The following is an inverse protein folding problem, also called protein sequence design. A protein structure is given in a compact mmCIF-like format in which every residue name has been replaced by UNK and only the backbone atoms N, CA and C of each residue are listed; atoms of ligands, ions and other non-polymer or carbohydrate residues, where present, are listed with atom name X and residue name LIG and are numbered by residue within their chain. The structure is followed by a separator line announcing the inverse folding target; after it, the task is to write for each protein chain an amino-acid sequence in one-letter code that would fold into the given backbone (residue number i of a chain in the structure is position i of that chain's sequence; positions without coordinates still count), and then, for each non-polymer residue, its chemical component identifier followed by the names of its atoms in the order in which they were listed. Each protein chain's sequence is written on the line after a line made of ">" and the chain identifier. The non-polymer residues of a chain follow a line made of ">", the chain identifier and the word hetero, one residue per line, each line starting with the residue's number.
data_IF_389731633960
#
_entry.id   IF_389731633960
#
_cell.length_a   1.000
_cell.length_b   1.000
_cell.length_c   1.000
_cell.angle_alpha   90.00
_cell.angle_beta   90.00
_cell.angle_gamma   90.00
#
_symmetry.space_group_name_H-M   'P 1'
#
loop_
_entity.id
_entity.type
_entity.pdbx_description
1 polymer ?
#
# COMPACT_ATOMS: atom_id res chain seq x y z
N UNK A 1 -2.48 -27.55 -7.37
CA UNK A 1 -2.11 -27.00 -6.10
C UNK A 1 -0.85 -26.26 -5.82
N UNK A 2 0.43 -26.99 -6.22
CA UNK A 2 1.86 -26.31 -5.67
C UNK A 2 2.42 -24.83 -6.31
N UNK A 3 1.85 -24.38 -7.62
CA UNK A 3 2.01 -23.65 -8.52
C UNK A 3 1.04 -22.11 -7.30
N UNK A 4 -0.22 -22.34 -7.40
CA UNK A 4 -0.94 -21.38 -6.40
C UNK A 4 -0.30 -21.23 -5.33
N UNK A 5 -0.19 -21.93 -4.51
CA UNK A 5 0.65 -22.10 -3.31
C UNK A 5 1.75 -20.89 -3.28
N UNK A 6 2.73 -21.34 -4.21
CA UNK A 6 3.69 -20.68 -4.47
C UNK A 6 3.44 -19.21 -5.01
N UNK A 7 2.72 -18.99 -5.97
CA UNK A 7 2.31 -17.80 -6.42
C UNK A 7 1.77 -16.69 -5.28
N UNK A 8 0.86 -17.35 -3.78
CA UNK A 8 0.04 -16.78 -3.13
C UNK A 8 1.66 -16.58 -2.18
N UNK A 9 2.15 -17.21 -1.64
CA UNK A 9 3.39 -16.83 -0.91
C UNK A 9 4.97 -15.96 -1.64
N UNK A 10 4.50 -15.51 -2.70
CA UNK A 10 5.34 -15.02 -3.20
C UNK A 10 4.57 -12.80 -3.53
N UNK A 11 3.07 -13.28 -3.45
CA UNK A 11 2.52 -11.96 -3.22
C UNK A 11 2.49 -11.83 -1.90
N UNK A 12 2.45 -12.51 -0.80
CA UNK A 12 2.56 -12.28 0.51
C UNK A 12 4.46 -11.40 1.12
N UNK A 13 5.03 -12.03 0.20
CA UNK A 13 6.13 -11.61 0.51
C UNK A 13 6.68 -10.06 -0.41
N UNK A 14 6.12 -10.03 -1.11
CA UNK A 14 5.64 -8.28 -2.21
C UNK A 14 5.10 -7.30 -0.80
N UNK A 15 3.79 -7.69 -0.72
CA UNK A 15 3.10 -7.29 0.17
C UNK A 15 3.86 -6.93 1.52
N UNK A 16 4.64 -7.37 2.04
CA UNK A 16 5.34 -7.71 3.09
C UNK A 16 6.71 -6.01 3.28
N UNK A 17 7.00 -6.18 1.36
CA UNK A 17 8.18 -5.32 1.36
C UNK A 17 7.65 -3.79 1.15
N UNK A 18 6.07 -4.25 0.39
CA UNK A 18 5.24 -2.65 0.29
C UNK A 18 4.36 -2.30 1.97
N UNK A 19 4.54 -2.75 2.78
CA UNK A 19 4.08 -2.32 4.03
C UNK A 19 5.00 -1.81 4.61
N UNK A 20 6.56 -2.48 4.77
CA UNK A 20 7.90 -1.79 4.95
C UNK A 20 7.88 -0.83 4.66
N UNK A 21 7.90 -0.42 3.44
CA UNK A 21 8.02 0.84 3.00
C UNK A 21 6.86 2.02 3.06
N UNK A 22 5.93 1.31 3.33
CA UNK A 22 4.63 2.46 3.64
C UNK A 22 4.65 2.74 4.91
N UNK A 23 5.49 1.35 5.68
CA UNK A 23 5.63 1.75 7.63
C UNK A 23 6.88 2.85 7.94
N UNK A 24 7.95 3.13 7.17
CA UNK A 24 8.81 3.67 6.79
C UNK A 24 8.71 4.89 6.45
N UNK A 25 7.70 5.61 5.57
CA UNK A 25 7.23 7.04 5.57
C UNK A 25 6.63 7.10 6.45
N UNK A 26 5.10 6.93 6.93
CA UNK A 26 4.14 7.26 7.68
C UNK A 26 4.24 7.18 9.25
N UNK A 27 5.01 6.02 10.04
CA UNK A 27 5.00 5.64 11.29
C UNK A 27 5.67 7.35 12.01
N UNK A 28 6.72 8.19 11.13
CA UNK A 28 6.83 9.16 11.88
C UNK A 28 6.21 10.23 11.55
N UNK A 29 5.22 10.00 11.03
CA UNK A 29 4.34 11.17 10.12
C UNK A 29 3.19 11.41 10.96
N UNK A 30 2.84 10.49 10.73
CA UNK A 30 1.42 10.26 11.26
C UNK A 30 1.49 9.21 12.59
N UNK A 31 1.04 10.03 13.46
CA UNK A 31 1.15 9.76 15.07
C UNK A 31 0.40 8.59 15.48
N UNK A 32 -0.89 8.16 15.01
CA UNK A 32 -1.83 7.02 14.58
C UNK A 32 -0.93 6.30 13.96
N UNK A 33 -0.63 5.92 12.91
CA UNK A 33 -0.01 5.02 11.78
C UNK A 33 0.97 3.77 12.63
N UNK A 34 0.06 3.21 12.74
CA UNK A 34 0.56 1.55 13.75
C UNK A 34 0.23 0.51 12.93
N UNK A 35 1.20 -0.56 12.63
CA UNK A 35 0.65 -1.65 11.90
C UNK A 35 1.75 -2.60 12.83
N UNK A 36 1.92 -2.44 14.07
CA UNK A 36 2.72 -3.70 14.86
C UNK A 36 2.13 -4.78 15.05
N UNK A 37 0.34 -4.49 15.40
CA UNK A 37 -0.05 -5.58 15.91
C UNK A 37 -0.51 -6.91 14.90
N UNK A 38 0.23 -6.17 13.44
CA UNK A 38 -0.67 -7.24 12.58
C UNK A 38 -1.09 -6.88 11.75
N UNK A 39 -1.25 -7.88 10.42
CA UNK A 39 -2.02 -7.21 9.03
C UNK A 39 -3.38 -8.56 9.06
N UNK A 40 -4.23 -8.29 8.19
CA UNK A 40 -5.57 -9.53 8.20
C UNK A 40 -5.35 -8.65 6.28
N UNK A 41 -5.11 -10.10 5.56
CA UNK A 41 -4.90 -9.80 3.92
C UNK A 41 -6.29 -10.42 2.97
N UNK A 42 -6.92 -9.75 2.72
CA UNK A 42 -7.86 -10.43 1.96
C UNK A 42 -7.57 -10.02 -0.09
N UNK A 43 -7.75 -11.04 -0.58
CA UNK A 43 -7.40 -11.13 -1.63
C UNK A 43 -8.77 -10.73 -2.63
N UNK A 44 -9.23 -9.66 -3.01
CA UNK A 44 -10.77 -8.83 -3.37
C UNK A 44 -11.07 -9.71 -4.89
N UNK A 45 -10.42 -10.01 -5.56
CA UNK A 45 -10.80 -10.65 -6.97
C UNK A 45 -11.53 -11.85 -6.78
N UNK A 46 -12.47 -12.07 -7.51
CA UNK A 46 -13.47 -12.96 -7.49
C UNK A 46 -12.90 -14.24 -8.21
N UNK A 47 -11.21 -14.62 -8.64
CA UNK A 47 -11.06 -15.41 -9.55
C UNK A 47 -10.12 -16.06 -9.17
N UNK A 48 -10.39 -17.60 -8.53
CA UNK A 48 -10.08 -18.88 -8.20
C UNK A 48 -8.28 -18.67 -8.90
N UNK A 49 -7.98 -18.34 -10.03
CA UNK A 49 -6.67 -18.22 -10.45
C UNK A 49 -6.05 -16.74 -10.14
N UNK A 50 -5.21 -17.01 -9.24
CA UNK A 50 -4.40 -15.83 -8.83
C UNK A 50 -2.92 -15.59 -9.76
N UNK A 51 -3.27 -16.68 -10.75
CA UNK A 51 -1.84 -16.79 -11.79
C UNK A 51 -2.32 -15.60 -13.02
N UNK A 52 -3.37 -15.09 -12.95
CA UNK A 52 -3.88 -14.30 -14.26
C UNK A 52 -3.81 -12.57 -13.99
N UNK A 53 -3.17 -12.09 -14.17
CA UNK A 53 -2.67 -10.47 -14.62
C UNK A 53 -2.80 -9.24 -13.49
N UNK A 54 -3.51 -9.21 -12.93
CA UNK A 54 -3.76 -7.86 -11.85
C UNK A 54 -4.61 -8.69 -10.65
N UNK A 55 -4.23 -8.43 -9.16
CA UNK A 55 -5.02 -8.69 -8.34
C UNK A 55 -5.35 -7.64 -7.31
N UNK A 56 -6.44 -7.44 -6.88
CA UNK A 56 -6.58 -6.64 -5.95
C UNK A 56 -6.46 -7.17 -4.77
N UNK A 57 -5.49 -6.70 -3.81
CA UNK A 57 -5.73 -6.99 -2.22
C UNK A 57 -5.98 -5.75 -1.51
N UNK A 58 -6.75 -5.92 -0.53
CA UNK A 58 -6.96 -5.31 0.88
C UNK A 58 -6.16 -5.73 2.22
N UNK A 59 -6.10 -4.36 2.77
CA UNK A 59 -5.38 -4.87 4.09
C UNK A 59 -5.97 -4.12 5.20
N UNK A 60 -5.87 -5.07 5.75
CA UNK A 60 -6.64 -4.56 7.11
C UNK A 60 -5.86 -4.44 8.87
N UNK A 61 -4.87 -3.32 8.60
CA UNK A 61 -4.22 -3.03 9.71
C UNK A 61 -4.87 -3.67 11.28
N UNK A 62 -4.39 -4.72 12.07
CA UNK A 62 -5.18 -5.57 13.65
C UNK A 62 -4.80 -3.90 14.59
N UNK A 63 -5.97 -3.79 14.91
CA UNK A 63 -6.25 -2.02 15.48
C UNK A 63 -6.62 -0.71 15.30
N UNK A 64 -7.07 -1.00 13.62
CA UNK A 64 -7.60 -0.10 12.88
C UNK A 64 -9.04 0.36 13.02
N UNK A 65 -9.46 1.24 12.95
CA UNK A 65 -11.20 1.34 12.72
C UNK A 65 -11.63 0.32 11.69
N UNK A 66 -12.51 -0.64 11.73
CA UNK A 66 -13.31 -1.70 10.96
C UNK A 66 -12.86 -0.94 9.24
N UNK A 67 -13.85 0.29 9.08
CA UNK A 67 -13.83 0.61 7.95
C UNK A 67 -12.38 1.07 7.10
N UNK A 68 -11.62 1.80 8.08
CA UNK A 68 -9.82 1.94 7.97
C UNK A 68 -9.32 0.82 6.87
N UNK A 69 -8.66 1.10 5.80
CA UNK A 69 -7.73 0.01 5.03
C UNK A 69 -6.63 0.71 4.33
N UNK A 70 -5.65 -0.45 3.45
CA UNK A 70 -5.03 0.10 2.23
C UNK A 70 -5.28 -0.73 1.54
N UNK A 71 -5.57 -0.94 0.33
CA UNK A 71 -6.30 -1.34 -1.07
C UNK A 71 -4.67 -1.28 -1.75
N UNK A 72 -4.07 -2.23 -2.61
CA UNK A 72 -2.78 -2.66 -3.57
C UNK A 72 -3.67 -3.50 -4.96
N UNK A 73 -3.23 -2.77 -5.46
CA UNK A 73 -2.99 -3.36 -7.09
C UNK A 73 -1.46 -4.16 -7.44
N UNK A 74 -1.84 -5.19 -7.56
CA UNK A 74 -0.79 -5.80 -8.17
C UNK A 74 -0.86 -6.67 -9.67
N UNK A 75 0.29 -6.41 -10.36
CA UNK A 75 0.53 -7.09 -11.32
C UNK A 75 1.41 -8.61 -11.06
N UNK A 76 1.34 -9.24 -11.92
CA UNK A 76 2.29 -10.47 -12.24
C UNK A 76 3.35 -10.44 -13.59
N UNK A 77 4.44 -10.36 -13.20
CA UNK A 77 5.31 -10.10 -14.26
C UNK A 77 6.06 -10.83 -14.51
N UNK A 78 7.11 -11.07 -15.63
CA UNK A 78 7.85 -11.94 -15.73
C UNK A 78 9.13 -12.11 -14.34
N UNK A 79 9.29 -11.58 -13.44
CA UNK A 79 10.44 -11.56 -12.75
C UNK A 79 9.04 -12.02 -10.86
N UNK A 80 7.91 -11.56 -10.87
CA UNK A 80 7.36 -11.85 -10.46
C UNK A 80 6.36 -10.88 -9.72
N UNK A 81 5.60 -10.93 -8.75
CA UNK A 81 4.51 -10.04 -8.10
C UNK A 81 4.74 -8.54 -7.99
N UNK A 82 4.48 -7.17 -8.67
CA UNK A 82 5.10 -6.13 -8.28
C UNK A 82 3.46 -5.24 -7.88
N UNK A 83 3.77 -4.08 -6.85
CA UNK A 83 2.70 -3.39 -6.96
C UNK A 83 2.58 -2.20 -7.64
N UNK A 84 1.81 -1.51 -8.45
CA UNK A 84 1.75 -0.66 -9.26
C UNK A 84 0.31 0.49 -8.97
N UNK A 85 -0.26 0.12 -7.63
CA UNK A 85 -1.14 1.25 -7.87
C UNK A 85 -1.70 0.74 -5.90
N UNK A 86 -1.84 1.86 -5.13
CA UNK A 86 -2.63 1.54 -4.01
C UNK A 86 -3.43 2.79 -3.48
N UNK A 87 -4.08 2.52 -2.51
CA UNK A 87 -4.67 3.76 -1.26
C UNK A 87 -5.09 3.54 -0.36
N UNK A 88 -4.63 3.74 0.92
CA UNK A 88 -4.70 4.49 2.22
C UNK A 88 -6.03 5.01 2.07
N UNK A 89 -7.00 4.36 3.02
CA UNK A 89 -8.37 5.08 3.83
C UNK A 89 -8.10 5.37 5.31
N UNK A 90 -8.02 6.14 5.43
CA UNK A 90 -8.54 6.64 6.85
C UNK A 90 -9.20 7.97 7.42
N UNK A 91 -9.59 7.86 8.48
CA UNK A 91 -10.69 9.31 8.58
C UNK A 91 -9.42 9.92 9.74
N UNK A 92 -8.53 8.97 9.71
CA UNK A 92 -7.35 10.00 10.62
C UNK A 92 -6.23 10.60 9.83
N UNK A 93 -6.03 10.29 8.22
CA UNK A 93 -6.09 11.29 7.66
C UNK A 93 -5.60 12.55 7.08
N UNK A 94 -4.61 13.53 7.46
CA UNK A 94 -4.70 14.96 7.54
C UNK A 94 -6.01 15.54 6.60
N UNK A 95 -6.53 16.70 6.98
CA UNK A 95 -7.64 16.92 5.80
C UNK A 95 -7.52 17.40 4.48
N UNK A 96 -6.44 17.60 4.26
CA UNK A 96 -5.73 17.87 3.04
C UNK A 96 -5.71 16.90 2.25
N UNK A 97 -6.02 15.44 2.51
CA UNK A 97 -6.56 14.12 2.00
C UNK A 97 -8.15 14.04 1.97
N UNK A 98 -8.74 14.27 1.31
CA UNK A 98 -10.22 13.34 1.15
C UNK A 98 -10.35 12.00 1.69
N UNK A 99 -9.75 11.69 2.94
CA UNK A 99 -9.68 10.70 3.55
C UNK A 99 -8.88 9.41 2.89
N UNK A 100 -8.53 9.48 1.62
CA UNK A 100 -7.46 8.82 0.93
C UNK A 100 -6.69 9.62 0.64
N UNK A 101 -5.59 8.21 0.50
CA UNK A 101 -3.87 8.80 0.12
C UNK A 101 -4.15 7.79 -1.15
N UNK A 102 -3.78 8.26 -2.15
CA UNK A 102 -3.71 7.13 -3.30
C UNK A 102 -2.40 7.64 -3.51
N UNK A 103 -1.55 6.23 -4.03
CA UNK A 103 -0.27 6.04 -4.62
C UNK A 103 0.15 5.35 -5.46
N UNK A 104 0.89 5.65 -6.29
CA UNK A 104 1.76 4.65 -7.37
C UNK A 104 2.96 4.17 -7.16
N UNK A 105 3.27 2.90 -7.31
CA UNK A 105 4.46 2.60 -7.34
C UNK A 105 5.39 2.02 -8.43
N UNK A 106 6.52 2.60 -8.36
CA UNK A 106 7.36 2.48 -9.66
C UNK A 106 8.40 1.32 -9.23
N UNK A 107 9.31 0.32 -10.45
CA UNK A 107 10.46 -0.05 -10.17
C UNK A 107 11.62 0.68 -10.00
N UNK A 108 12.61 0.61 -9.38
CA UNK A 108 12.69 -0.17 -8.15
C UNK A 108 11.75 0.06 -7.06
N UNK A 109 11.21 -0.50 -6.67
CA UNK A 109 10.04 0.11 -5.75
C UNK A 109 10.49 1.54 -4.96
N UNK A 110 9.19 2.19 -5.35
CA UNK A 110 9.31 3.65 -5.08
C UNK A 110 7.64 3.87 -4.76
N UNK A 111 7.49 4.64 -3.62
CA UNK A 111 5.99 4.79 -3.55
C UNK A 111 5.63 6.53 -4.70
N UNK A 112 4.81 6.75 -5.08
CA UNK A 112 4.42 8.17 -5.29
C UNK A 112 3.15 8.40 -5.20
N UNK A 113 3.20 9.32 -4.02
CA UNK A 113 1.84 9.57 -3.68
C UNK A 113 1.16 11.02 -4.46
N UNK A 114 -0.11 10.62 -4.61
CA UNK A 114 -1.15 12.00 -5.21
C UNK A 114 -1.99 12.32 -4.13
N UNK A 115 -1.51 13.44 -3.69
CA UNK A 115 -2.76 14.58 -2.99
C UNK A 115 -3.14 15.32 -4.19
N UNK A 116 -4.00 16.20 -4.04
CA UNK A 116 -4.99 16.78 -4.75
C UNK A 116 -4.23 17.30 -6.15
N UNK A 117 -5.08 17.76 -7.77
CA UNK A 117 -4.18 17.82 -8.56
C UNK A 117 -3.29 18.12 -8.88
N UNK A 118 -3.04 19.18 -7.76
CA UNK A 118 -2.29 20.75 -8.00
C UNK A 118 -0.98 20.22 -7.37
N UNK A 119 -0.35 19.45 -6.65
CA UNK A 119 0.80 19.37 -5.72
C UNK A 119 1.67 18.16 -5.90
N UNK A 120 2.32 18.00 -6.65
CA UNK A 120 3.54 17.09 -7.34
C UNK A 120 4.13 16.41 -5.87
N UNK A 121 4.33 14.99 -5.90
CA UNK A 121 4.87 13.88 -5.84
C UNK A 121 5.49 13.66 -4.15
N UNK A 122 4.75 12.44 -3.83
CA UNK A 122 5.85 11.67 -2.39
C UNK A 122 6.64 10.66 -3.13
N UNK A 123 7.73 11.14 -3.56
CA UNK A 123 8.98 10.26 -3.61
C UNK A 123 9.70 9.86 -2.56
N UNK A 124 10.26 8.90 -2.34
CA UNK A 124 12.10 9.34 -2.05
C UNK A 124 12.53 9.94 -3.18
N UNK A 125 12.52 10.82 -3.08
CA UNK A 125 12.63 12.28 -2.34
C UNK A 125 11.47 13.39 -1.95
N UNK A 126 11.66 13.00 -0.24
CA UNK A 126 11.16 13.79 0.66
C UNK A 126 10.89 15.57 0.01
N UNK A 127 9.18 15.72 0.24
CA UNK A 127 8.29 16.58 -0.34
C UNK A 127 9.08 18.05 0.98
N UNK A 128 9.61 18.78 0.50
CA UNK A 128 9.79 19.87 1.57
C UNK A 128 8.62 20.45 2.84
N UNK A 129 7.12 19.78 1.96
CA UNK A 129 6.49 20.11 2.90
C UNK A 129 5.94 19.61 4.05
N UNK A 130 6.50 18.24 3.96
CA UNK A 130 6.40 16.86 5.14
C UNK A 130 7.62 17.00 6.04
N UNK A 131 8.76 18.62 5.73
CA UNK A 131 8.84 19.30 6.75
C UNK A 131 7.92 19.66 8.28
N UNK A 132 6.81 19.25 8.53
CA UNK A 132 6.02 19.49 9.58
C UNK A 132 6.59 19.55 10.94
N UNK A 133 7.30 20.93 11.29
CA UNK A 133 7.99 21.30 12.43
C UNK A 133 9.16 20.61 12.68
N UNK A 134 10.56 21.75 13.03
CA UNK A 134 11.59 21.39 13.33
C UNK A 134 11.07 20.66 14.12
#
# INVERSE_FOLDING_TARGET
>A
MKTVKREIHALDYMLCVLISLLDRIFRRRLDWWDISQGLNVEILDRQADVSRRDVLVRILPVGWAEDEWIAVRCMHERRGWVPFKGAVYSHRLPDRFPRIFNFETHWPIRIEGRGDEEKRYITEAVPEWAKLNR
#
